data_IF_268695482726
#
_entry.id   IF_268695482726
#
_cell.length_a   1.000
_cell.length_b   1.000
_cell.length_c   1.000
_cell.angle_alpha   90.00
_cell.angle_beta   90.00
_cell.angle_gamma   90.00
#
_symmetry.space_group_name_H-M   'P 1'
#
loop_
_entity.id
_entity.type
_entity.pdbx_description
1 polymer ?
#
# COMPACT_ATOMS: atom_id res chain seq x y z
N UNK A 1 -14.60 -10.66 -14.65
CA UNK A 1 -13.82 -10.85 -13.98
C UNK A 1 -12.95 -11.44 -14.91
N UNK A 2 -11.49 -10.85 -15.42
CA UNK A 2 -10.55 -11.36 -16.21
C UNK A 2 -9.68 -12.53 -15.73
N UNK A 3 -9.02 -14.03 -15.83
CA UNK A 3 -8.37 -14.86 -16.06
C UNK A 3 -7.26 -14.00 -16.19
N UNK A 4 -6.35 -14.56 -15.44
CA UNK A 4 -4.25 -14.28 -15.59
C UNK A 4 -3.73 -15.71 -15.44
N UNK A 5 -2.34 -15.87 -16.10
CA UNK A 5 -1.71 -16.62 -15.73
C UNK A 5 -0.64 -16.22 -15.19
N UNK A 6 -0.04 -16.50 -14.02
CA UNK A 6 1.25 -16.14 -13.36
C UNK A 6 1.86 -17.28 -12.81
N UNK A 7 3.34 -17.15 -12.88
CA UNK A 7 4.10 -18.10 -12.30
C UNK A 7 4.92 -17.42 -11.22
N UNK A 8 4.62 -18.18 -9.58
CA UNK A 8 5.03 -18.09 -8.88
C UNK A 8 6.14 -19.43 -8.16
N UNK A 9 7.20 -19.27 -8.13
CA UNK A 9 8.33 -20.22 -8.02
C UNK A 9 8.34 -21.44 -8.78
N UNK A 10 7.97 -20.77 -10.15
CA UNK A 10 8.33 -21.67 -11.40
C UNK A 10 6.48 -22.22 -11.35
N UNK A 11 5.73 -22.15 -10.43
CA UNK A 11 4.40 -22.91 -10.52
C UNK A 11 3.30 -21.98 -11.28
N UNK A 12 3.12 -22.33 -12.26
CA UNK A 12 1.84 -21.56 -13.27
C UNK A 12 0.33 -21.76 -12.66
N UNK A 13 0.03 -20.71 -12.05
CA UNK A 13 -1.10 -20.77 -11.54
C UNK A 13 -2.43 -19.99 -12.48
N UNK A 14 -3.65 -20.36 -12.34
CA UNK A 14 -4.46 -18.75 -12.50
C UNK A 14 -5.38 -18.07 -11.99
N UNK A 15 -5.25 -17.07 -12.07
CA UNK A 15 -5.05 -16.25 -11.18
C UNK A 15 -7.28 -15.27 -12.17
N UNK A 16 -8.43 -15.43 -11.08
CA UNK A 16 -9.18 -14.25 -11.29
C UNK A 16 -9.55 -12.95 -10.80
N UNK A 17 -8.97 -11.93 -11.17
CA UNK A 17 -9.69 -10.68 -10.60
C UNK A 17 -9.89 -9.63 -11.36
N UNK A 18 -9.96 -8.58 -10.86
CA UNK A 18 -10.88 -7.19 -11.19
C UNK A 18 -9.53 -6.30 -11.92
N UNK A 19 -8.28 -6.95 -11.70
CA UNK A 19 -7.36 -6.01 -11.86
C UNK A 19 -6.88 -5.96 -13.31
N UNK A 20 -6.13 -5.18 -14.20
CA UNK A 20 -5.60 -5.27 -15.36
C UNK A 20 -3.78 -5.66 -15.45
N UNK A 21 -3.91 -6.33 -16.20
CA UNK A 21 -2.67 -6.91 -16.81
C UNK A 21 -1.25 -6.38 -16.25
N UNK A 22 -1.11 -5.39 -16.55
CA UNK A 22 0.09 -4.38 -15.70
C UNK A 22 0.66 -4.32 -14.51
N UNK A 23 -0.98 -4.62 -13.86
CA UNK A 23 -0.99 -4.99 -12.50
C UNK A 23 -0.66 -5.65 -11.75
N UNK A 24 -1.47 -7.16 -12.77
CA UNK A 24 -1.25 -8.63 -11.94
C UNK A 24 0.70 -8.92 -12.09
N UNK A 25 1.58 -8.33 -13.89
CA UNK A 25 2.71 -9.15 -14.27
C UNK A 25 3.45 -8.38 -13.10
N UNK A 26 3.32 -6.85 -12.32
CA UNK A 26 4.15 -6.02 -11.48
C UNK A 26 3.97 -6.74 -10.34
N UNK A 27 2.62 -7.35 -9.55
CA UNK A 27 2.24 -8.43 -8.51
C UNK A 27 3.18 -9.71 -8.71
N UNK A 28 3.13 -10.40 -9.62
CA UNK A 28 3.82 -11.60 -9.85
C UNK A 28 5.69 -11.15 -9.74
N UNK A 29 5.90 -9.91 -11.13
CA UNK A 29 7.44 -9.73 -10.42
C UNK A 29 7.63 -9.73 -8.81
N UNK A 30 7.01 -9.24 -8.19
CA UNK A 30 7.32 -8.21 -6.62
C UNK A 30 7.45 -9.62 -5.85
N UNK A 31 6.32 -10.56 -5.93
CA UNK A 31 6.46 -11.78 -5.06
C UNK A 31 7.39 -12.97 -5.64
N UNK A 32 7.86 -12.49 -6.65
CA UNK A 32 9.11 -13.69 -7.36
C UNK A 32 10.92 -13.01 -6.64
N UNK A 33 10.96 -11.76 -6.59
CA UNK A 33 11.83 -10.78 -6.08
C UNK A 33 11.95 -11.25 -4.84
N UNK A 34 10.90 -10.82 -3.94
CA UNK A 34 10.93 -11.04 -2.29
C UNK A 34 11.11 -12.77 -2.35
N UNK A 35 10.43 -13.65 -2.82
CA UNK A 35 10.90 -15.04 -2.71
C UNK A 35 12.70 -15.49 -3.13
N UNK A 36 13.04 -14.45 -4.17
CA UNK A 36 14.52 -14.96 -4.51
C UNK A 36 15.47 -14.59 -3.19
N UNK A 37 15.00 -13.42 -2.98
CA UNK A 37 16.16 -12.73 -1.90
C UNK A 37 15.70 -13.28 -0.13
N UNK A 38 14.48 -14.14 0.21
CA UNK A 38 14.06 -15.16 1.08
C UNK A 38 15.09 -16.45 0.65
N UNK A 39 14.92 -17.06 -0.26
CA UNK A 39 15.79 -18.32 -0.63
C UNK A 39 17.25 -17.94 -0.26
N UNK A 40 17.76 -16.68 -0.62
CA UNK A 40 19.20 -16.61 -0.57
C UNK A 40 19.49 -16.38 0.86
N UNK A 41 18.93 -16.25 1.77
CA UNK A 41 18.74 -15.86 2.90
C UNK A 41 18.48 -17.07 3.92
N UNK A 42 17.73 -17.81 3.33
CA UNK A 42 17.31 -19.05 4.07
C UNK A 42 17.43 -20.42 3.07
N UNK A 43 18.26 -20.75 3.35
CA UNK A 43 18.97 -21.72 1.81
C UNK A 43 17.81 -22.76 1.59
N UNK A 44 18.10 -23.32 3.52
CA UNK A 44 17.25 -25.09 3.55
C UNK A 44 15.75 -25.08 3.65
N UNK A 45 15.22 -23.59 3.65
CA UNK A 45 13.88 -23.28 3.90
C UNK A 45 13.04 -23.91 2.48
N UNK A 46 11.99 -24.60 2.93
CA UNK A 46 11.33 -25.14 1.54
C UNK A 46 10.46 -24.47 0.90
N UNK A 47 9.80 -24.48 -0.41
CA UNK A 47 9.16 -23.07 -0.55
C UNK A 47 7.81 -22.95 -0.10
N UNK A 48 7.17 -23.42 0.69
CA UNK A 48 6.29 -23.47 1.57
C UNK A 48 6.50 -22.29 3.05
N UNK A 49 7.87 -22.62 3.55
CA UNK A 49 8.50 -21.72 4.30
C UNK A 49 8.64 -20.51 3.77
N UNK A 50 9.41 -20.34 2.71
CA UNK A 50 9.53 -19.08 1.86
C UNK A 50 8.43 -18.57 1.59
N UNK A 51 7.05 -18.75 1.13
CA UNK A 51 6.03 -18.38 0.86
C UNK A 51 5.25 -17.55 2.37
N UNK A 52 5.31 -18.94 3.69
CA UNK A 52 4.74 -18.17 4.92
C UNK A 52 5.55 -17.09 5.28
N UNK A 53 7.04 -16.92 5.53
CA UNK A 53 7.72 -15.44 5.78
C UNK A 53 7.56 -14.69 4.85
N UNK A 54 7.54 -14.61 3.52
CA UNK A 54 6.41 -13.80 2.42
C UNK A 54 5.23 -12.74 3.00
N UNK A 55 4.62 -13.82 3.32
CA UNK A 55 2.84 -13.53 3.57
C UNK A 55 3.36 -12.32 5.18
N UNK A 56 4.38 -13.35 6.00
CA UNK A 56 4.75 -12.27 7.59
C UNK A 56 4.99 -10.98 6.65
N UNK A 57 5.61 -11.34 6.07
CA UNK A 57 6.65 -9.57 6.06
C UNK A 57 5.70 -8.88 5.24
N UNK A 58 4.76 -9.32 4.11
CA UNK A 58 3.79 -8.34 3.58
C UNK A 58 2.82 -7.72 4.59
N UNK A 59 2.04 -9.08 5.39
CA UNK A 59 1.44 -8.20 6.64
C UNK A 59 1.85 -7.07 7.66
N UNK A 60 3.55 -7.57 8.00
CA UNK A 60 3.94 -6.20 8.51
C UNK A 60 3.73 -5.20 7.67
N UNK A 61 4.09 -5.03 6.66
CA UNK A 61 4.49 -3.89 5.65
C UNK A 61 2.72 -3.12 5.66
N UNK A 62 1.60 -4.08 5.52
CA UNK A 62 0.70 -3.54 5.76
C UNK A 62 0.02 -2.78 6.62
N UNK A 63 0.50 -2.95 7.93
CA UNK A 63 0.33 -2.65 9.40
C UNK A 63 0.89 -1.38 9.34
N UNK A 64 2.43 -1.12 9.41
CA UNK A 64 3.14 0.03 8.62
C UNK A 64 2.32 0.76 7.93
N UNK A 65 1.90 0.62 6.86
CA UNK A 65 1.19 1.56 5.88
C UNK A 65 -0.09 2.10 6.28
N UNK A 66 -0.51 1.21 6.68
CA UNK A 66 -2.18 1.36 7.51
C UNK A 66 -2.04 2.54 9.04
N UNK A 67 -0.49 2.01 9.28
CA UNK A 67 -0.18 3.67 10.88
C UNK A 67 0.18 4.41 9.96
N UNK A 68 0.64 4.93 8.79
CA UNK A 68 1.38 5.87 7.71
C UNK A 68 0.12 6.50 7.68
N UNK A 69 -0.97 5.86 7.09
CA UNK A 69 -2.43 6.74 6.84
C UNK A 69 -3.07 7.35 7.58
N UNK A 70 -3.23 6.50 8.91
CA UNK A 70 -3.72 7.17 10.32
C UNK A 70 -3.12 8.63 10.42
N UNK A 71 -1.50 8.75 10.33
CA UNK A 71 -0.87 9.70 10.55
C UNK A 71 -1.43 10.91 9.70
N UNK A 72 -1.54 10.57 8.66
CA UNK A 72 -1.57 11.52 7.33
C UNK A 72 -2.94 12.06 7.13
N UNK A 73 -3.84 11.22 7.99
CA UNK A 73 -5.61 11.44 8.04
C UNK A 73 -5.66 12.64 9.23
N UNK A 74 -4.69 12.43 10.37
CA UNK A 74 -4.42 13.08 11.49
C UNK A 74 -4.07 14.70 10.84
N UNK A 75 -3.28 14.59 10.28
CA UNK A 75 -2.32 15.67 9.38
C UNK A 75 -3.49 17.18 9.30
N UNK A 76 -3.87 15.57 8.14
CA UNK A 76 -4.93 16.27 7.23
C UNK A 76 -5.94 17.15 7.79
N UNK A 77 -6.51 16.58 9.24
CA UNK A 77 -7.98 16.73 9.69
C UNK A 77 -7.02 17.99 10.53
N UNK A 78 -5.71 18.55 11.14
CA UNK A 78 -5.05 19.52 11.63
C UNK A 78 -5.28 20.42 10.72
N UNK A 79 -4.68 20.47 9.82
CA UNK A 79 -4.67 21.21 8.83
C UNK A 79 -6.06 22.02 8.15
N UNK A 80 -7.22 21.47 7.91
CA UNK A 80 -8.69 21.42 7.42
C UNK A 80 -9.03 22.40 8.56
N UNK A 81 -8.65 22.10 9.87
CA UNK A 81 -9.39 23.03 11.02
C UNK A 81 -8.16 24.38 10.96
N UNK A 82 -6.79 24.32 10.86
CA UNK A 82 -6.31 25.55 10.33
C UNK A 82 -6.78 26.32 9.73
N UNK A 83 -7.33 26.01 8.55
CA UNK A 83 -8.01 26.96 6.95
C UNK A 83 -9.11 27.20 7.34
N UNK A 84 -9.94 26.34 8.17
CA UNK A 84 -11.39 27.10 8.60
C UNK A 84 -11.12 28.34 9.32
N UNK A 85 -10.03 28.50 10.41
CA UNK A 85 -9.70 29.13 11.30
C UNK A 85 -9.32 30.42 10.55
N UNK A 86 -8.08 30.30 9.84
CA UNK A 86 -7.85 31.44 8.93
C UNK A 86 -9.09 32.11 7.88
N UNK A 87 -9.62 31.68 7.11
CA UNK A 87 -10.91 31.54 6.39
C UNK A 87 -12.20 32.97 7.27
N UNK A 88 -12.89 31.90 8.75
CA UNK A 88 -12.70 32.78 9.48
C UNK A 88 -12.90 34.52 9.96
N UNK A 89 -10.77 34.25 9.71
CA UNK A 89 -10.32 35.30 9.83
C UNK A 89 -10.47 36.41 8.80
N UNK A 90 -10.22 36.07 7.79
CA UNK A 90 -10.55 36.58 6.35
C UNK A 90 -11.31 37.39 6.30
N UNK A 91 -12.82 36.70 6.73
CA UNK A 91 -13.77 36.91 6.43
C UNK A 91 -14.54 37.87 7.59
N UNK A 92 -13.88 37.75 8.33
CA UNK A 92 -14.03 39.07 9.33
C UNK A 92 -13.22 40.72 9.07
N UNK A 93 -11.95 40.72 8.82
CA UNK A 93 -11.38 41.31 8.26
C UNK A 93 -12.07 42.30 7.17
N UNK A 94 -12.44 41.56 5.82
CA UNK A 94 -13.27 41.89 4.73
C UNK A 94 -14.47 42.59 5.51
N UNK A 95 -15.35 42.26 6.36
CA UNK A 95 -16.48 42.96 7.20
C UNK A 95 -16.13 44.26 7.62
N UNK A 96 -14.76 44.27 8.17
CA UNK A 96 -14.37 45.18 9.18
C UNK A 96 -14.28 46.30 8.35
N UNK A 97 -13.27 46.00 7.19
CA UNK A 97 -13.03 47.12 6.02
C UNK A 97 -14.29 47.63 5.20
N UNK A 98 -15.39 46.99 5.26
CA UNK A 98 -16.57 47.52 4.73
C UNK A 98 -17.47 48.36 5.60
N UNK A 99 -17.08 48.83 6.96
CA UNK A 99 -17.87 49.79 7.68
C UNK A 99 -17.25 51.40 7.46
#
# INVERSE_FOLDING_TARGET
>A
MKKYQINILGRNCTIATDKDELSMRRIEKEINEQLALLKTSMPHADNLDLCIVCLFLLSERIDVLQKSIEKMKESSLKAKVILASLRKEVEREIKGLNV
#
